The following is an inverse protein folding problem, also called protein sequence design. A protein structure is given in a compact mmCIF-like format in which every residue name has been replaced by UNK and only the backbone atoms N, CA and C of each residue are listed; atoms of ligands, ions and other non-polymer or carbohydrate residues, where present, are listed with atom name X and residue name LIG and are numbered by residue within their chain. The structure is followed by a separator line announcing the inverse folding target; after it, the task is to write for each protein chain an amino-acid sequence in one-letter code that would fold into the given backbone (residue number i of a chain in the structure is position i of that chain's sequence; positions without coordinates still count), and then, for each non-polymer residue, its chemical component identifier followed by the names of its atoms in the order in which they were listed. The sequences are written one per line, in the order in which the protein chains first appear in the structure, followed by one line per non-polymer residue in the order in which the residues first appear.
data_IF_838678459202
#
_entry.id   IF_838678459202
#
_cell.length_a   1.000
_cell.length_b   1.000
_cell.length_c   1.000
_cell.angle_alpha   90.00
_cell.angle_beta   90.00
_cell.angle_gamma   90.00
#
_symmetry.space_group_name_H-M   'P 1'
#
loop_
_entity.id
_entity.type
_entity.pdbx_description
1 polymer ?
#
# COMPACT_ATOMS: atom_id res chain seq x y z
N UNK A 1 48.38 -11.27 66.18
CA UNK A 1 47.62 -10.26 65.65
C UNK A 1 47.06 -10.59 64.45
N UNK A 2 46.35 -10.72 64.37
CA UNK A 2 45.45 -11.57 62.85
C UNK A 2 44.33 -10.35 62.36
N UNK A 3 44.95 -9.73 61.24
CA UNK A 3 43.88 -8.66 60.44
C UNK A 3 42.82 -9.53 59.59
N UNK A 4 41.44 -10.01 60.37
CA UNK A 4 40.38 -10.68 58.96
C UNK A 4 40.11 -9.81 57.75
N UNK A 5 40.12 -9.79 56.81
CA UNK A 5 39.84 -8.88 55.96
C UNK A 5 38.67 -9.12 55.11
N UNK A 6 37.21 -8.53 55.72
CA UNK A 6 35.75 -8.81 54.55
C UNK A 6 35.95 -8.50 53.64
N UNK A 7 35.68 -9.03 52.35
CA UNK A 7 35.12 -9.00 51.36
C UNK A 7 33.66 -8.44 51.02
N UNK A 8 33.70 -7.43 50.72
CA UNK A 8 32.23 -7.22 50.58
C UNK A 8 31.83 -7.94 49.13
N UNK A 9 31.02 -8.65 48.31
CA UNK A 9 30.53 -8.96 47.38
C UNK A 9 29.06 -8.28 46.63
N UNK A 10 29.65 -7.20 46.13
CA UNK A 10 28.40 -6.02 45.61
C UNK A 10 27.46 -6.85 44.51
N UNK A 11 26.87 -6.96 44.69
CA UNK A 11 25.59 -7.83 43.89
C UNK A 11 25.34 -6.13 42.84
N UNK A 12 25.69 -6.22 41.71
CA UNK A 12 25.02 -5.91 40.98
C UNK A 12 23.70 -5.77 40.28
N UNK A 13 22.82 -5.37 40.48
CA UNK A 13 21.56 -5.51 39.75
C UNK A 13 21.03 -4.79 38.11
N UNK A 14 21.74 -5.86 37.42
CA UNK A 14 20.92 -5.47 36.03
C UNK A 14 19.54 -5.52 35.83
N UNK A 15 19.59 -3.92 35.52
CA UNK A 15 18.17 -3.27 35.36
C UNK A 15 18.10 -3.72 33.50
N UNK A 16 17.03 -4.46 33.23
CA UNK A 16 16.80 -5.45 32.09
C UNK A 16 16.15 -3.66 31.39
N UNK A 17 16.51 -2.81 31.12
CA UNK A 17 15.80 -2.00 30.34
C UNK A 17 14.97 -2.96 29.59
N UNK A 18 13.02 -2.51 29.21
CA UNK A 18 12.51 -2.46 28.12
C UNK A 18 12.91 -2.04 26.52
N UNK A 19 13.12 -2.85 25.55
CA UNK A 19 13.60 -2.19 24.48
C UNK A 19 12.63 -2.18 24.05
N UNK A 20 11.64 -0.97 24.29
CA UNK A 20 10.32 -0.92 23.29
C UNK A 20 10.65 -0.32 21.66
N UNK A 21 10.51 -1.93 20.93
CA UNK A 21 10.77 -1.52 19.44
C UNK A 21 9.74 -0.89 19.01
N UNK A 22 9.84 0.24 18.48
CA UNK A 22 9.03 1.10 17.75
C UNK A 22 8.79 0.48 17.02
N UNK A 23 7.39 0.11 16.73
CA UNK A 23 6.18 -0.76 15.65
C UNK A 23 6.54 0.18 14.26
N UNK A 24 7.12 -0.03 13.34
CA UNK A 24 7.28 0.66 12.14
C UNK A 24 5.89 0.37 12.22
N UNK A 25 5.23 1.77 11.67
CA UNK A 25 4.16 1.75 11.71
C UNK A 25 3.73 1.57 9.66
N UNK A 26 3.93 0.20 9.79
CA UNK A 26 3.85 -0.73 8.22
C UNK A 26 2.36 -0.43 7.84
N UNK A 27 1.76 0.13 6.54
CA UNK A 27 0.94 0.83 5.95
C UNK A 27 -0.38 -0.63 6.13
N UNK A 28 0.56 -1.88 5.77
CA UNK A 28 -0.03 -3.62 5.75
C UNK A 28 0.83 -3.68 6.98
N UNK A 29 -0.30 -5.31 7.64
CA UNK A 29 0.63 -5.76 8.64
C UNK A 29 0.81 -6.86 7.59
N UNK A 30 1.86 -7.88 7.94
CA UNK A 30 2.32 -9.17 7.18
C UNK A 30 0.97 -9.88 6.75
N UNK A 31 0.04 -9.82 7.76
CA UNK A 31 -1.37 -10.82 7.29
C UNK A 31 -2.23 -10.50 6.44
N UNK A 32 -1.97 -8.61 6.41
CA UNK A 32 -3.08 -7.95 5.50
C UNK A 32 -1.92 -8.00 3.70
N UNK A 33 -1.21 -7.87 4.34
CA UNK A 33 0.27 -7.88 2.36
C UNK A 33 -0.20 -9.21 2.09
N UNK A 34 -0.19 -10.72 2.93
CA UNK A 34 -0.19 -11.81 2.39
C UNK A 34 -1.74 -11.97 2.09
N UNK A 35 -2.70 -11.64 2.34
CA UNK A 35 -4.25 -11.52 1.92
C UNK A 35 -4.37 -10.90 0.85
N UNK A 36 -3.97 -9.51 0.41
CA UNK A 36 -3.78 -8.36 -0.38
C UNK A 36 -2.80 -9.28 -1.70
N UNK A 37 -2.26 -10.15 -1.93
CA UNK A 37 -1.45 -10.95 -2.78
C UNK A 37 -2.15 -11.74 -2.92
N UNK A 38 -2.86 -12.59 -2.45
CA UNK A 38 -3.99 -14.00 -2.74
C UNK A 38 -4.58 -13.07 -3.24
N UNK A 39 -5.65 -11.94 -3.01
CA UNK A 39 -6.67 -11.05 -3.85
C UNK A 39 -6.55 -10.98 -4.63
N UNK A 40 -5.30 -10.34 -5.36
CA UNK A 40 -4.67 -9.26 -6.43
C UNK A 40 -4.08 -10.73 -7.04
N UNK A 41 -3.84 -11.63 -7.45
CA UNK A 41 -3.70 -12.87 -7.55
C UNK A 41 -4.70 -13.65 -8.64
N UNK A 42 -6.10 -13.27 -7.67
CA UNK A 42 -7.17 -14.06 -7.92
C UNK A 42 -8.02 -12.96 -8.77
N UNK A 43 -8.00 -11.75 -8.47
CA UNK A 43 -9.11 -10.56 -9.11
C UNK A 43 -8.09 -9.92 -10.13
N UNK A 44 -6.84 -9.64 -10.07
CA UNK A 44 -6.73 -8.61 -10.87
C UNK A 44 -5.38 -9.31 -11.75
N UNK A 45 -4.78 -9.95 -11.68
CA UNK A 45 -3.64 -10.64 -12.52
C UNK A 45 -3.99 -11.43 -13.78
N UNK A 46 -4.81 -11.78 -13.96
CA UNK A 46 -5.89 -12.08 -15.41
C UNK A 46 -5.13 -11.39 -16.24
N UNK A 47 -5.78 -9.89 -15.84
CA UNK A 47 -5.52 -8.94 -16.63
C UNK A 47 -4.02 -8.30 -16.75
N UNK A 48 -3.93 -7.81 -14.96
CA UNK A 48 -2.62 -7.36 -14.74
C UNK A 48 -0.92 -7.98 -14.91
N UNK A 49 -1.32 -9.58 -14.72
CA UNK A 49 -0.10 -10.43 -14.91
C UNK A 49 0.20 -10.65 -13.23
N UNK A 50 0.83 -11.33 -12.76
CA UNK A 50 1.23 -11.48 -11.27
C UNK A 50 2.56 -10.37 -11.29
N UNK A 51 3.20 -10.27 -12.29
CA UNK A 51 3.74 -8.77 -12.01
C UNK A 51 3.56 -7.24 -11.93
N UNK A 52 2.26 -6.84 -12.45
CA UNK A 52 1.55 -5.88 -12.45
C UNK A 52 2.00 -5.39 -14.10
N UNK A 53 2.26 -5.98 -14.75
CA UNK A 53 3.10 -5.47 -16.25
C UNK A 53 2.15 -5.20 -17.08
N UNK A 54 1.06 -5.86 -16.88
CA UNK A 54 0.01 -5.53 -18.06
C UNK A 54 -0.20 -6.34 -19.14
N UNK A 55 -0.78 -5.77 -20.10
CA UNK A 55 -0.46 -5.87 -21.28
C UNK A 55 -0.04 -4.72 -22.46
N UNK A 56 0.78 -4.74 -23.22
CA UNK A 56 1.03 -3.16 -24.11
C UNK A 56 -0.26 -3.11 -24.96
N UNK A 57 -0.38 -1.84 -24.49
CA UNK A 57 -1.69 -1.19 -25.72
C UNK A 57 -2.89 -1.63 -25.37
N UNK A 58 -3.65 -2.86 -24.20
CA UNK A 58 -4.20 -3.17 -23.94
C UNK A 58 -4.75 -2.87 -22.53
N UNK A 59 -4.13 -3.12 -21.51
CA UNK A 59 -3.98 -3.07 -19.82
C UNK A 59 -2.79 -2.57 -19.72
N UNK A 60 -3.17 -1.70 -18.79
CA UNK A 60 -1.54 -0.42 -18.51
C UNK A 60 -0.68 -1.27 -17.47
N UNK A 61 0.53 -1.21 -17.14
CA UNK A 61 1.22 -1.81 -16.39
C UNK A 61 0.89 -0.64 -15.20
N UNK A 62 0.73 -1.22 -13.47
CA UNK A 62 0.99 -0.82 -12.78
C UNK A 62 2.14 -0.08 -11.75
N UNK A 63 3.28 -0.18 -12.96
CA UNK A 63 4.40 0.04 -12.28
C UNK A 63 4.65 1.70 -12.89
N UNK A 64 3.83 2.60 -13.83
CA UNK A 64 3.66 3.73 -14.29
C UNK A 64 3.10 4.94 -13.77
N UNK A 65 2.07 5.03 -13.70
CA UNK A 65 1.33 5.86 -12.98
C UNK A 65 0.57 5.91 -12.41
N UNK A 66 0.27 4.70 -11.19
CA UNK A 66 -0.13 4.43 -10.57
C UNK A 66 -0.06 5.03 -8.73
N UNK A 67 1.35 5.25 -8.83
CA UNK A 67 1.83 5.82 -7.56
C UNK A 67 1.52 7.60 -7.43
N UNK A 68 1.22 7.91 -8.85
CA UNK A 68 1.16 9.37 -9.33
C UNK A 68 -0.02 10.02 -8.64
N UNK A 69 -1.26 8.89 -9.31
CA UNK A 69 -2.27 8.95 -9.51
C UNK A 69 -2.79 8.78 -7.83
N UNK A 70 -2.56 7.77 -7.12
CA UNK A 70 -2.98 8.05 -5.85
C UNK A 70 -2.36 8.95 -4.43
N UNK A 71 -1.70 9.64 -5.29
CA UNK A 71 -1.66 10.30 -4.23
C UNK A 71 -1.65 11.98 -4.72
N UNK A 72 -2.44 12.03 -6.20
CA UNK A 72 -2.99 13.24 -6.33
C UNK A 72 -4.62 13.56 -6.20
N UNK A 73 -4.98 14.89 -5.35
CA UNK A 73 -6.49 14.70 -5.37
C UNK A 73 -7.59 14.56 -6.66
N UNK A 74 -7.01 14.66 -7.83
CA UNK A 74 -8.04 14.84 -8.72
C UNK A 74 -8.27 12.99 -9.56
N UNK A 75 -6.87 12.57 -9.23
CA UNK A 75 -6.78 11.22 -9.87
C UNK A 75 -6.74 9.90 -8.90
N UNK A 76 -6.90 10.41 -7.29
CA UNK A 76 -6.95 9.46 -6.53
C UNK A 76 -8.18 8.44 -6.50
N UNK A 77 -9.27 8.86 -6.83
CA UNK A 77 -10.71 8.23 -6.54
C UNK A 77 -9.98 7.29 -8.09
N UNK A 78 -9.54 7.54 -8.95
CA UNK A 78 -10.17 6.72 -10.52
C UNK A 78 -9.09 5.51 -10.34
N UNK A 79 -8.30 4.73 -9.57
CA UNK A 79 -7.71 3.95 -9.03
C UNK A 79 -9.04 2.93 -9.09
N UNK A 80 -9.87 3.29 -7.81
CA UNK A 80 -11.10 2.12 -7.33
C UNK A 80 -12.31 1.94 -8.21
N UNK A 81 -11.77 3.27 -9.15
CA UNK A 81 -13.39 3.32 -9.77
C UNK A 81 -13.36 2.92 -11.60
N UNK A 82 -12.15 1.98 -12.05
CA UNK A 82 -11.95 1.47 -13.07
C UNK A 82 -12.93 0.25 -12.83
N UNK A 83 -13.63 -0.43 -13.94
CA UNK A 83 -14.28 -1.76 -13.78
C UNK A 83 -13.87 -2.59 -13.94
N UNK A 84 -12.53 -3.52 -13.79
CA UNK A 84 -11.79 -4.23 -12.73
C UNK A 84 -11.39 -4.09 -11.62
N UNK A 85 -11.43 -3.33 -10.42
CA UNK A 85 -11.52 -2.82 -9.26
C UNK A 85 -12.91 -2.49 -8.85
N UNK A 86 -13.66 -1.49 -9.23
CA UNK A 86 -14.85 -1.34 -8.64
C UNK A 86 -15.94 -2.70 -9.04
N UNK A 87 -15.81 -3.50 -9.70
CA UNK A 87 -16.43 -4.77 -9.80
C UNK A 87 -15.59 -6.36 -9.57
N UNK A 88 -14.64 -5.94 -8.70
CA UNK A 88 -13.68 -7.03 -7.93
C UNK A 88 -14.80 -7.79 -7.55
N UNK A 89 -14.75 -8.93 -7.13
CA UNK A 89 -15.77 -9.55 -5.87
C UNK A 89 -15.00 -9.88 -4.66
N UNK A 90 -14.97 -8.71 -3.96
CA UNK A 90 -14.42 -8.96 -2.73
C UNK A 90 -14.63 -7.33 -2.09
N UNK A 91 -14.51 -7.68 -0.87
CA UNK A 91 -15.54 -6.03 0.38
C UNK A 91 -14.12 -5.10 0.06
N UNK A 92 -14.87 -3.97 0.48
CA UNK A 92 -13.84 -2.86 0.50
C UNK A 92 -13.03 -2.60 1.29
N UNK A 93 -13.00 -3.37 2.41
CA UNK A 93 -11.57 -3.17 3.12
C UNK A 93 -10.62 -4.36 2.21
N UNK A 94 -11.00 -5.13 1.39
CA UNK A 94 -9.71 -6.42 0.86
C UNK A 94 -9.52 -5.19 -0.53
N UNK A 95 -10.36 -4.60 -1.01
CA UNK A 95 -9.96 -4.11 -1.88
C UNK A 95 -8.73 -2.82 -1.50
N UNK A 96 -9.62 -1.86 -0.69
CA UNK A 96 -8.32 -0.73 -0.17
C UNK A 96 -6.81 -1.99 0.22
N UNK A 97 -6.92 -2.83 0.74
CA UNK A 97 -5.72 -3.75 1.37
C UNK A 97 -4.93 -3.94 0.07
N UNK A 98 -5.57 -4.63 -1.63
CA UNK A 98 -5.31 -4.29 -2.24
C UNK A 98 -4.78 -3.74 -3.12
N UNK A 99 -5.51 -2.39 -2.85
CA UNK A 99 -4.72 -1.32 -3.84
C UNK A 99 -3.55 -1.10 -2.60
N UNK A 100 -3.24 -0.64 -1.62
CA UNK A 100 -2.40 -0.56 -0.92
C UNK A 100 -1.57 -1.16 -1.02
N UNK A 101 -1.39 -2.40 -1.14
CA UNK A 101 -0.46 -3.97 -1.34
C UNK A 101 0.41 -3.40 -2.63
N UNK A 102 -0.23 -3.02 -3.90
CA UNK A 102 -0.25 -3.02 -5.54
C UNK A 102 1.10 -1.69 -5.02
N UNK A 103 0.43 -0.28 -4.57
CA UNK A 103 1.12 0.84 -4.72
C UNK A 103 2.61 0.30 -3.79
N UNK A 104 2.41 -0.15 -2.41
CA UNK A 104 3.67 -0.63 -1.78
C UNK A 104 4.57 -1.28 -2.99
N UNK A 105 4.43 -2.37 -3.31
CA UNK A 105 5.00 -3.49 -3.74
C UNK A 105 5.35 -2.71 -5.84
N UNK A 106 4.53 -2.32 -5.83
CA UNK A 106 5.16 -1.87 -7.57
C UNK A 106 4.94 -0.16 -7.57
N UNK A 107 5.12 0.43 -6.76
CA UNK A 107 5.22 2.08 -6.86
C UNK A 107 5.81 2.74 -5.77
N UNK A 108 6.52 1.70 -4.46
CA UNK A 108 6.96 2.31 -3.65
C UNK A 108 7.89 3.25 -3.64
N UNK A 109 9.10 3.70 -4.48
CA UNK A 109 9.65 4.29 -5.52
C UNK A 109 9.40 5.96 -5.51
N UNK A 110 7.95 5.46 -5.77
CA UNK A 110 7.34 7.04 -6.45
C UNK A 110 6.52 7.44 -5.25
N UNK A 111 6.23 6.55 -4.07
CA UNK A 111 5.33 7.29 -2.98
C UNK A 111 6.16 8.21 -2.53
N UNK A 112 5.50 9.41 -1.86
CA UNK A 112 6.17 10.74 -1.52
C UNK A 112 6.16 10.44 -0.04
N UNK A 113 6.91 11.13 0.67
CA UNK A 113 6.61 11.09 2.22
C UNK A 113 5.41 11.95 2.73
N UNK A 114 4.41 10.63 3.58
CA UNK A 114 2.69 10.82 3.70
C UNK A 114 1.81 10.40 2.88
N UNK A 115 2.25 9.64 2.14
CA UNK A 115 1.10 8.88 1.63
C UNK A 115 0.40 7.89 2.40
N UNK A 116 -0.79 8.81 1.82
CA UNK A 116 -2.15 8.45 2.57
C UNK A 116 -2.76 6.84 2.22
N UNK A 117 -2.76 5.97 2.73
CA UNK A 117 -2.97 4.66 2.34
C UNK A 117 -4.64 4.55 2.04
N UNK A 118 -5.46 3.85 0.96
CA UNK A 118 -6.74 4.15 0.90
C UNK A 118 -7.65 3.54 2.16
N UNK A 119 -8.34 3.78 2.26
CA UNK A 119 -9.10 3.17 3.54
C UNK A 119 -10.65 2.65 2.70
N UNK A 120 -11.41 1.97 3.86
CA UNK A 120 -12.36 1.17 3.14
C UNK A 120 -13.60 1.76 3.29
N UNK A 121 -13.60 3.02 4.05
CA UNK A 121 -14.63 4.16 3.38
C UNK A 121 -14.36 5.13 2.39
N UNK A 122 -13.22 5.18 1.94
CA UNK A 122 -13.04 6.13 0.93
C UNK A 122 -13.11 4.97 -0.65
N UNK A 123 -13.03 3.62 -0.84
CA UNK A 123 -12.83 2.65 -1.64
C UNK A 123 -14.59 2.54 -1.63
N UNK A 124 -15.30 2.00 -0.76
CA UNK A 124 -16.74 2.10 -0.68
C UNK A 124 -17.44 3.30 -1.06
N UNK A 125 -16.53 4.89 -1.02
CA UNK A 125 -17.26 5.64 -1.64
C UNK A 125 -16.87 5.85 -3.32
N UNK A 126 -15.90 5.55 -3.60
CA UNK A 126 -15.45 5.53 -5.19
C UNK A 126 -16.42 4.59 -5.86
N UNK A 127 -15.79 3.57 -5.40
CA UNK A 127 -16.36 1.87 -6.70
C UNK A 127 -17.65 1.75 -6.72
N UNK A 128 -18.74 3.09 -6.29
CA UNK A 128 -19.79 3.27 -6.74
C UNK A 128 -20.47 3.84 -8.06
N UNK A 129 -19.10 4.59 -8.42
CA UNK A 129 -19.15 5.40 -9.44
C UNK A 129 -18.16 4.94 -10.70
N UNK A 130 -18.33 3.62 -11.02
CA UNK A 130 -17.70 3.43 -12.07
C UNK A 130 -17.51 3.55 -13.34
N UNK A 131 -16.01 4.26 -14.22
CA UNK A 131 -16.15 4.04 -14.89
C UNK A 131 -16.10 3.46 -16.57
N UNK A 132 -16.73 4.16 -17.40
CA UNK A 132 -17.12 3.20 -18.22
C UNK A 132 -16.04 3.31 -19.47
N UNK A 133 -15.25 4.48 -19.31
CA UNK A 133 -14.70 4.66 -20.72
C UNK A 133 -13.18 5.11 -20.27
N UNK A 134 -12.13 3.59 -19.86
CA UNK A 134 -11.32 4.57 -18.77
C UNK A 134 -10.13 4.98 -20.10
N UNK A 135 -9.92 4.88 -21.02
CA UNK A 135 -8.82 5.20 -21.90
C UNK A 135 -9.12 6.72 -21.53
N UNK A 136 -9.82 7.55 -22.62
CA UNK A 136 -9.66 8.52 -22.13
C UNK A 136 -9.78 9.47 -20.81
N UNK A 137 -10.58 8.86 -19.87
CA UNK A 137 -9.97 9.54 -18.67
C UNK A 137 -8.76 9.54 -18.20
N UNK A 138 -8.15 8.46 -18.50
CA UNK A 138 -6.43 8.11 -17.90
C UNK A 138 -6.01 8.82 -18.84
N UNK A 139 -6.05 9.15 -19.60
CA UNK A 139 -5.08 10.09 -20.76
C UNK A 139 -5.01 11.37 -20.50
N UNK A 140 -6.41 11.91 -20.00
CA UNK A 140 -6.65 13.27 -18.95
C UNK A 140 -5.83 13.60 -17.90
N UNK A 141 -5.90 12.24 -17.18
CA UNK A 141 -5.17 12.37 -16.06
C UNK A 141 -3.62 12.43 -15.83
N UNK A 142 -2.89 11.76 -17.15
CA UNK A 142 -1.31 11.76 -17.35
C UNK A 142 -1.44 12.93 -17.49
N UNK A 143 -2.23 13.50 -18.59
CA UNK A 143 -2.26 15.18 -19.27
C UNK A 143 -1.60 15.91 -18.06
N UNK A 144 -3.20 16.54 -16.85
CA UNK A 144 -2.69 16.86 -15.68
C UNK A 144 -1.43 16.69 -15.31
N UNK A 145 -1.17 15.38 -15.04
CA UNK A 145 0.07 15.41 -13.83
C UNK A 145 1.57 15.97 -14.56
N UNK A 146 1.59 15.64 -16.10
CA UNK A 146 2.64 16.36 -16.53
C UNK A 146 2.39 17.51 -16.48
N UNK A 147 1.61 18.36 -16.92
CA UNK A 147 1.39 20.04 -16.48
C UNK A 147 1.24 20.08 -15.45
N UNK A 148 1.80 19.70 -14.09
CA UNK A 148 1.76 19.86 -12.59
C UNK A 148 0.69 20.60 -12.48
N UNK A 149 -0.71 20.08 -12.54
CA UNK A 149 -1.96 20.74 -12.55
C UNK A 149 -2.49 19.52 -11.48
#
# INVERSE_FOLDING_TARGET
MGLARSAAVGMGLLILSPVIQAADASILTAAEQQQARVNFLLHCAACHRPDGRGAPGTVPDLHEYLGEFAQHPDSRSFIARVPGASGAPIDDAELAQVLNWVLITMNGGQLRTGFKPYTAGEVAGYRRDTITDVAPVREALIKKLAAGE
#
